data_IF_402996853176
#
_entry.id   IF_402996853176
#
_cell.length_a   1.000
_cell.length_b   1.000
_cell.length_c   1.000
_cell.angle_alpha   90.00
_cell.angle_beta   90.00
_cell.angle_gamma   90.00
#
_symmetry.space_group_name_H-M   'P 1'
#
loop_
_entity.id
_entity.type
_entity.pdbx_description
1 polymer ?
#
# COMPACT_ATOMS: atom_id res chain seq x y z
N UNK A 1 5.32 43.57 -2.80
CA UNK A 1 5.21 42.38 -2.68
C UNK A 1 6.79 41.59 -1.71
N UNK A 2 6.34 41.52 -0.38
CA UNK A 2 7.55 40.98 0.21
C UNK A 2 7.50 39.29 0.33
N UNK A 3 8.28 38.41 -0.32
CA UNK A 3 8.20 37.27 0.06
C UNK A 3 8.72 37.28 1.74
N UNK A 4 7.86 36.38 2.30
CA UNK A 4 9.12 35.93 4.12
C UNK A 4 9.91 35.25 3.99
N UNK A 5 10.85 35.66 4.75
CA UNK A 5 11.98 34.87 5.04
C UNK A 5 11.91 33.10 5.43
N UNK A 6 12.20 32.49 4.19
CA UNK A 6 12.02 31.17 4.58
C UNK A 6 12.59 30.48 5.07
N UNK A 7 11.93 29.85 6.47
CA UNK A 7 13.19 28.87 7.11
C UNK A 7 14.24 27.82 6.07
N UNK A 8 15.00 27.36 6.80
CA UNK A 8 15.91 26.25 6.17
C UNK A 8 15.70 25.08 5.69
N UNK A 9 14.26 24.85 6.41
CA UNK A 9 13.56 23.82 6.30
C UNK A 9 12.26 24.07 4.99
N UNK A 10 12.11 25.46 4.94
CA UNK A 10 10.95 25.48 3.48
C UNK A 10 11.73 25.80 2.66
N UNK A 11 13.03 26.42 2.20
CA UNK A 11 14.02 25.87 1.37
C UNK A 11 14.42 24.77 0.95
N UNK A 12 14.33 23.89 1.55
CA UNK A 12 14.95 22.83 1.47
C UNK A 12 13.60 21.90 0.95
N UNK A 13 12.22 22.53 1.68
CA UNK A 13 11.34 21.59 0.81
C UNK A 13 11.05 21.66 -0.34
N UNK A 14 11.47 23.37 -0.53
CA UNK A 14 11.09 23.96 -2.28
C UNK A 14 11.77 23.09 -3.26
N UNK A 15 13.09 23.27 -2.75
CA UNK A 15 14.20 22.56 -3.51
C UNK A 15 14.20 20.87 -3.97
N UNK A 16 13.48 20.17 -2.80
CA UNK A 16 12.65 18.99 -2.81
C UNK A 16 11.84 18.55 -3.84
N UNK A 17 10.74 19.29 -3.73
CA UNK A 17 9.61 19.82 -4.01
C UNK A 17 9.45 19.58 -6.04
N UNK A 18 10.89 20.81 -6.32
CA UNK A 18 11.55 21.26 -7.85
C UNK A 18 12.03 19.71 -8.08
N UNK A 19 12.75 19.15 -7.50
CA UNK A 19 13.15 18.00 -7.95
C UNK A 19 11.79 16.67 -8.31
N UNK A 20 11.66 16.57 -7.44
CA UNK A 20 10.41 15.52 -7.25
C UNK A 20 9.31 15.83 -8.40
N UNK A 21 9.09 17.19 -8.74
CA UNK A 21 7.90 17.87 -9.65
C UNK A 21 8.39 17.58 -11.27
N UNK A 22 9.97 17.24 -11.36
CA UNK A 22 10.58 17.08 -12.82
C UNK A 22 10.55 15.58 -13.46
N UNK A 23 10.34 14.71 -12.36
CA UNK A 23 9.81 13.47 -12.64
C UNK A 23 9.01 13.31 -13.14
N UNK A 24 8.80 12.69 -14.95
CA UNK A 24 7.94 12.29 -15.59
C UNK A 24 6.88 11.95 -15.06
N UNK A 25 5.40 11.54 -14.92
CA UNK A 25 4.62 10.99 -14.92
C UNK A 25 4.51 9.29 -15.07
N UNK A 26 5.18 8.87 -15.80
CA UNK A 26 5.57 7.40 -17.12
C UNK A 26 6.97 6.57 -16.10
N UNK A 27 7.31 7.80 -15.52
CA UNK A 27 8.41 7.14 -14.79
C UNK A 27 7.89 7.25 -13.14
N UNK A 28 6.82 7.82 -12.39
CA UNK A 28 6.44 7.73 -11.47
C UNK A 28 5.31 6.34 -11.53
N UNK A 29 4.96 6.11 -12.37
CA UNK A 29 4.19 4.53 -12.68
C UNK A 29 5.20 3.29 -12.63
N UNK A 30 6.21 3.59 -13.41
CA UNK A 30 7.11 2.70 -13.23
C UNK A 30 7.73 2.64 -11.78
N UNK A 31 7.81 3.84 -11.04
CA UNK A 31 8.36 3.45 -9.59
C UNK A 31 7.28 2.60 -8.63
N UNK A 32 5.58 3.57 -8.83
CA UNK A 32 4.82 2.33 -8.43
C UNK A 32 4.21 0.84 -8.83
N UNK A 33 5.12 0.49 -10.10
CA UNK A 33 5.19 -0.61 -10.67
C UNK A 33 5.99 -1.71 -9.64
N UNK A 34 6.94 -1.37 -9.23
CA UNK A 34 8.30 -2.00 -8.21
C UNK A 34 7.86 -2.08 -7.32
N UNK A 35 7.29 -1.29 -6.34
CA UNK A 35 6.53 -1.13 -5.07
C UNK A 35 5.89 -2.65 -4.23
N UNK A 36 6.56 -3.44 -3.77
CA UNK A 36 5.86 -4.58 -3.27
C UNK A 36 4.54 -5.00 -3.46
N UNK A 37 3.64 -3.85 -2.42
CA UNK A 37 2.22 -4.03 -2.78
C UNK A 37 2.07 -4.34 -4.07
N UNK A 38 2.46 -3.69 -4.65
CA UNK A 38 1.86 -3.43 -6.25
C UNK A 38 1.82 -5.01 -6.90
N UNK A 39 3.24 -5.51 -7.03
CA UNK A 39 3.68 -6.63 -7.73
C UNK A 39 3.40 -7.96 -7.21
N UNK A 40 2.74 -7.75 -5.50
CA UNK A 40 2.23 -8.72 -5.23
C UNK A 40 0.16 -8.81 -5.31
N UNK A 41 -0.04 -7.54 -5.90
CA UNK A 41 -0.92 -7.40 -5.12
C UNK A 41 -2.08 -6.93 -6.60
N UNK A 42 -1.56 -6.50 -7.56
CA UNK A 42 -1.85 -5.88 -8.53
C UNK A 42 -3.34 -6.71 -9.85
N UNK A 43 -2.48 -8.12 -9.65
CA UNK A 43 -3.68 -9.30 -10.37
C UNK A 43 -4.72 -9.63 -10.06
N UNK A 44 -4.94 -8.87 -8.58
CA UNK A 44 -6.31 -9.24 -7.56
C UNK A 44 -7.38 -7.87 -8.58
N UNK A 45 -6.94 -7.04 -9.29
CA UNK A 45 -7.92 -5.89 -9.80
C UNK A 45 -8.81 -6.81 -10.68
N UNK A 46 -8.11 -7.31 -12.01
CA UNK A 46 -8.90 -7.96 -12.47
C UNK A 46 -10.03 -9.32 -11.82
N UNK A 47 -9.57 -9.82 -11.10
CA UNK A 47 -10.35 -10.79 -10.55
C UNK A 47 -11.69 -10.22 -9.58
N UNK A 48 -11.03 -9.23 -8.84
CA UNK A 48 -12.13 -8.57 -8.04
C UNK A 48 -13.24 -7.31 -8.29
N UNK A 49 -12.35 -7.00 -9.37
CA UNK A 49 -13.47 -5.53 -10.31
C UNK A 49 -12.68 -4.74 -9.18
N UNK A 50 -13.08 -3.44 -9.58
CA UNK A 50 -12.32 -2.31 -8.99
C UNK A 50 -13.00 -1.89 -7.76
N UNK A 51 -14.07 -1.62 -7.40
CA UNK A 51 -14.49 -2.05 -5.87
C UNK A 51 -14.19 -2.82 -4.69
N UNK A 52 -14.47 -3.97 -4.91
CA UNK A 52 -13.67 -5.18 -4.30
C UNK A 52 -12.31 -4.82 -3.86
N UNK A 53 -11.58 -4.62 -5.01
CA UNK A 53 -10.33 -3.99 -5.05
C UNK A 53 -9.45 -3.28 -3.95
N UNK A 54 -10.24 -2.05 -4.38
CA UNK A 54 -10.21 -0.79 -3.79
C UNK A 54 -10.05 -0.91 -2.27
N UNK A 55 -11.86 -1.51 -1.86
CA UNK A 55 -11.85 -2.04 -0.47
C UNK A 55 -10.65 -2.92 -0.14
N UNK A 56 -10.27 -4.01 -0.60
CA UNK A 56 -8.77 -4.77 -0.04
C UNK A 56 -7.60 -3.81 0.03
N UNK A 57 -7.65 -2.73 -0.67
CA UNK A 57 -6.33 -2.39 -0.50
C UNK A 57 -6.66 -1.27 0.65
N UNK A 58 -7.42 -0.61 0.78
CA UNK A 58 -7.72 0.32 1.86
C UNK A 58 -7.58 -0.84 3.24
N UNK A 59 -8.20 -1.65 3.45
CA UNK A 59 -7.98 -2.91 4.33
C UNK A 59 -6.26 -3.20 4.91
N UNK A 60 -5.75 -3.62 3.76
CA UNK A 60 -4.30 -4.22 3.79
C UNK A 60 -3.42 -2.85 4.37
N UNK A 61 -3.53 -2.02 3.58
CA UNK A 61 -2.76 -0.56 4.10
C UNK A 61 -3.47 -0.19 5.44
N UNK A 62 -4.38 -0.35 5.71
CA UNK A 62 -4.83 0.16 7.32
C UNK A 62 -4.05 -0.81 8.64
N UNK A 63 -3.63 -1.64 8.08
CA UNK A 63 -2.50 -3.05 8.38
C UNK A 63 -1.39 -3.29 8.51
N UNK A 64 -0.99 -2.79 7.63
CA UNK A 64 0.32 -2.73 7.24
C UNK A 64 1.37 -1.80 8.19
N UNK A 65 1.24 -2.16 9.31
CA UNK A 65 2.11 -1.36 10.60
C UNK A 65 2.07 -2.76 11.87
N UNK A 66 3.46 -2.41 12.69
CA UNK A 66 3.99 -3.23 13.64
C UNK A 66 3.78 -4.83 13.20
N UNK A 67 3.94 -5.16 12.26
CA UNK A 67 4.17 -6.46 11.46
C UNK A 67 5.33 -7.25 11.74
N UNK A 68 5.58 -8.17 12.04
CA UNK A 68 6.17 -9.22 12.20
C UNK A 68 7.66 -9.69 11.49
N UNK A 69 7.79 -8.37 10.86
CA UNK A 69 9.10 -8.60 9.70
C UNK A 69 8.42 -7.33 8.79
N UNK A 70 9.24 -7.10 7.54
CA UNK A 70 9.23 -6.68 6.65
C UNK A 70 8.44 -6.99 5.68
N UNK A 71 7.88 -5.83 5.51
CA UNK A 71 6.40 -5.76 4.71
C UNK A 71 6.26 -6.49 3.29
N UNK A 72 7.64 -6.01 2.47
CA UNK A 72 8.22 -7.06 1.26
C UNK A 72 8.27 -8.35 1.50
N UNK A 73 8.77 -9.22 2.52
CA UNK A 73 8.92 -11.06 2.82
C UNK A 73 7.96 -11.08 3.72
N UNK A 74 7.33 -10.05 4.71
CA UNK A 74 6.74 -11.14 5.64
C UNK A 74 5.28 -11.17 5.91
N UNK A 75 4.77 -9.88 4.99
CA UNK A 75 3.26 -9.46 4.83
C UNK A 75 2.64 -9.37 3.44
N UNK A 76 3.13 -8.76 1.95
CA UNK A 76 2.94 -8.79 1.06
C UNK A 76 2.73 -10.16 0.45
N UNK A 77 3.97 -11.22 0.31
CA UNK A 77 3.97 -12.72 -0.19
C UNK A 77 2.95 -13.45 0.31
N UNK A 78 3.09 -13.51 1.54
CA UNK A 78 1.47 -13.93 2.69
C UNK A 78 0.14 -13.47 2.35
N UNK A 79 -0.32 -12.49 2.10
CA UNK A 79 -1.04 -12.19 1.82
C UNK A 79 -1.97 -12.10 0.53
N UNK A 80 -1.14 -11.83 -0.50
CA UNK A 80 -1.48 -12.90 -1.85
C UNK A 80 -1.56 -14.50 -1.83
N UNK A 81 -0.94 -15.58 -1.07
CA UNK A 81 -0.74 -16.14 -1.17
C UNK A 81 -2.45 -16.63 -0.52
N UNK A 82 -2.49 -16.44 0.71
CA UNK A 82 -3.87 -16.16 1.91
C UNK A 82 -5.24 -15.94 0.14
N UNK A 83 -4.98 -14.48 -0.15
CA UNK A 83 -5.88 -14.02 -1.41
C UNK A 83 -6.48 -15.42 -2.77
N UNK A 84 -4.97 -15.88 -2.91
CA UNK A 84 -5.11 -16.62 -4.26
C UNK A 84 -6.05 -18.11 -3.97
N UNK A 85 -5.88 -18.63 -2.66
CA UNK A 85 -6.60 -19.78 -2.35
C UNK A 85 -8.14 -19.50 -1.80
N UNK A 86 -8.63 -18.12 -1.71
CA UNK A 86 -10.13 -17.85 -1.67
C UNK A 86 -10.84 -17.30 -2.46
N UNK A 87 -11.86 -17.38 -2.58
CA UNK A 87 -12.85 -16.83 -3.72
C UNK A 87 -13.31 -15.22 -3.07
N UNK A 88 -13.37 -14.53 -4.59
CA UNK A 88 -13.56 -12.96 -4.34
C UNK A 88 -14.31 -13.06 -3.08
N UNK A 89 -14.64 -12.10 -2.42
CA UNK A 89 -15.61 -11.86 -1.04
C UNK A 89 -16.54 -10.73 -1.80
N UNK A 90 -18.06 -11.11 -1.51
CA UNK A 90 -18.84 -10.57 -2.02
C UNK A 90 -19.16 -9.01 -0.99
N UNK A 91 -19.05 -9.40 0.51
CA UNK A 91 -19.12 -8.14 0.88
C UNK A 91 -18.06 -7.79 2.07
N UNK A 92 -18.16 -7.11 2.54
CA UNK A 92 -17.11 -6.53 3.33
C UNK A 92 -16.69 -7.10 5.06
N UNK A 93 -17.34 -7.92 5.17
CA UNK A 93 -17.38 -8.76 6.58
C UNK A 93 -17.16 -10.45 6.03
N UNK A 94 -17.05 -10.77 4.86
CA UNK A 94 -16.54 -11.79 3.94
C UNK A 94 -14.76 -11.62 3.82
N UNK A 95 -14.53 -10.32 3.16
CA UNK A 95 -13.21 -9.78 3.20
C UNK A 95 -12.90 -9.83 4.72
N UNK A 96 -13.23 -9.15 5.75
CA UNK A 96 -12.88 -8.98 6.95
C UNK A 96 -12.17 -10.52 7.63
N UNK A 97 -13.45 -11.74 7.53
CA UNK A 97 -13.04 -13.04 7.90
C UNK A 97 -12.09 -13.61 7.23
N UNK A 98 -11.54 -13.32 5.96
CA UNK A 98 -10.50 -13.88 5.28
C UNK A 98 -9.39 -13.48 5.83
N UNK A 99 -9.19 -12.01 6.08
CA UNK A 99 -8.17 -11.43 6.52
C UNK A 99 -7.84 -11.74 7.84
N UNK A 100 -8.75 -11.51 8.78
CA UNK A 100 -8.60 -11.85 10.27
C UNK A 100 -8.22 -13.07 10.34
N UNK A 101 -7.97 -13.94 9.75
CA UNK A 101 -7.27 -15.14 10.12
C UNK A 101 -5.60 -15.19 9.82
N UNK A 102 -5.30 -14.09 9.09
CA UNK A 102 -3.93 -13.45 9.17
C UNK A 102 -3.59 -12.84 10.05
N UNK A 103 -4.07 -11.53 10.12
CA UNK A 103 -3.93 -10.84 11.40
C UNK A 103 -3.61 -11.62 12.61
N UNK A 104 -5.03 -12.17 12.85
CA UNK A 104 -4.72 -12.98 14.22
C UNK A 104 -3.36 -13.46 14.67
N UNK A 105 -2.49 -13.66 13.93
CA UNK A 105 -0.88 -14.00 13.89
C UNK A 105 0.17 -13.35 13.73
N UNK A 106 0.24 -12.21 13.65
CA UNK A 106 0.72 -10.95 12.57
C UNK A 106 1.07 -9.91 13.26
N UNK A 107 0.18 -9.67 14.13
CA UNK A 107 0.89 -8.49 15.15
C UNK A 107 1.95 -9.05 16.03
N UNK A 108 2.63 -8.14 16.56
CA UNK A 108 3.46 -8.26 17.66
C UNK A 108 2.75 -8.18 18.67
N UNK A 109 3.06 -8.96 19.66
CA UNK A 109 2.73 -9.40 21.41
C UNK A 109 3.08 -8.06 22.24
N UNK A 110 2.33 -7.35 22.97
CA UNK A 110 2.17 -6.15 23.74
C UNK A 110 3.28 -6.40 24.40
#
# INVERSE_FOLDING_TARGET
>A
MVWPNLTKNEIQASRISHILSKIPLEVWNRIVKEEPEWKHIHTFLERYGFGKFATLMVMLGLNDYQLKGKAEIAYWPKIKELLENKPVPETPEELKNILSVFYSRERLPD
#
